data_IF_180603432448
#
_entry.id   IF_180603432448
#
_cell.length_a   1.000
_cell.length_b   1.000
_cell.length_c   1.000
_cell.angle_alpha   90.00
_cell.angle_beta   90.00
_cell.angle_gamma   90.00
#
_symmetry.space_group_name_H-M   'P 1'
#
loop_
_entity.id
_entity.type
_entity.pdbx_description
1 polymer ?
#
# COMPACT_ATOMS: atom_id res chain seq x y z
N UNK A 1 -3.36 -6.23 -1.82
CA UNK A 1 -2.45 -6.64 -1.55
C UNK A 1 -1.14 -5.75 -0.89
N UNK A 2 -1.44 -4.26 -1.23
CA UNK A 2 -0.42 -3.53 -0.62
C UNK A 2 -0.95 -2.94 0.89
N UNK A 3 -2.13 -2.80 1.12
CA UNK A 3 -2.73 -2.46 1.79
C UNK A 3 -1.59 -2.72 3.36
N UNK A 4 -1.54 -3.80 3.23
CA UNK A 4 -0.84 -4.59 4.31
C UNK A 4 0.86 -3.73 4.19
N UNK A 5 1.58 -3.39 3.74
CA UNK A 5 2.64 -2.43 3.75
C UNK A 5 2.68 -1.42 4.24
N UNK A 6 1.54 -0.51 4.26
CA UNK A 6 1.02 0.85 4.69
C UNK A 6 0.83 0.22 6.61
N UNK A 7 0.00 -0.57 6.82
CA UNK A 7 0.11 -1.46 8.36
C UNK A 7 1.78 -1.56 8.92
N UNK A 8 2.55 -2.40 8.01
CA UNK A 8 3.38 -2.83 8.40
C UNK A 8 4.72 -1.58 8.59
N UNK A 9 4.89 -0.34 7.61
CA UNK A 9 5.18 0.53 7.52
C UNK A 9 5.28 1.81 8.77
N UNK A 10 3.63 1.85 9.57
CA UNK A 10 4.08 2.65 10.72
C UNK A 10 4.24 1.86 11.80
N UNK A 11 4.99 0.74 11.85
CA UNK A 11 5.32 0.15 13.02
C UNK A 11 6.87 0.52 13.11
N UNK A 12 7.52 0.43 12.31
CA UNK A 12 8.85 0.45 12.27
C UNK A 12 9.56 1.88 11.70
N UNK A 13 8.72 2.73 10.83
CA UNK A 13 9.25 4.13 10.12
C UNK A 13 7.92 5.67 11.52
N UNK A 14 8.93 6.04 11.96
CA UNK A 14 8.07 7.56 12.67
C UNK A 14 7.35 7.99 11.78
N UNK A 15 6.01 8.44 12.42
CA UNK A 15 5.12 9.30 11.72
C UNK A 15 5.78 10.15 10.87
N UNK A 16 6.54 10.74 10.99
CA UNK A 16 7.02 12.68 10.67
C UNK A 16 7.89 12.05 9.86
N UNK A 17 8.29 10.75 9.79
CA UNK A 17 9.50 10.01 8.63
C UNK A 17 8.28 9.63 7.61
N UNK A 18 7.27 9.04 7.43
CA UNK A 18 6.02 8.58 6.81
C UNK A 18 5.45 9.99 6.21
N UNK A 19 5.22 10.45 6.68
CA UNK A 19 4.83 12.12 6.63
C UNK A 19 5.69 13.03 5.08
N UNK A 20 6.74 12.83 5.37
CA UNK A 20 7.93 13.17 4.61
C UNK A 20 7.83 12.43 3.16
N UNK A 21 8.03 10.58 3.60
CA UNK A 21 7.43 10.11 2.65
C UNK A 21 6.41 10.44 1.76
N UNK A 22 5.58 10.72 2.06
CA UNK A 22 4.22 11.08 1.64
C UNK A 22 4.43 12.44 0.57
N UNK A 23 5.11 13.54 1.21
CA UNK A 23 5.24 14.54 0.26
C UNK A 23 6.19 14.06 -0.92
N UNK A 24 7.25 12.97 -0.31
CA UNK A 24 8.23 12.92 -1.88
C UNK A 24 7.18 12.10 -2.73
N UNK A 25 6.12 10.89 -2.87
CA UNK A 25 5.40 10.39 -3.72
C UNK A 25 5.05 11.37 -4.25
N UNK A 26 4.06 12.71 -3.63
CA UNK A 26 2.76 13.48 -4.13
C UNK A 26 3.65 14.35 -5.40
N UNK A 27 5.00 14.50 -4.65
CA UNK A 27 5.94 15.69 -5.36
C UNK A 27 6.44 14.95 -6.57
N UNK A 28 6.41 13.53 -7.12
CA UNK A 28 6.76 12.88 -8.14
C UNK A 28 8.26 12.39 -7.82
N UNK A 29 8.88 12.07 -7.16
CA UNK A 29 9.94 12.11 -7.12
C UNK A 29 10.56 10.15 -6.97
N UNK A 30 9.55 9.54 -7.23
CA UNK A 30 9.91 8.14 -7.67
C UNK A 30 9.54 7.55 -8.77
N UNK A 31 10.67 7.28 -9.00
CA UNK A 31 10.91 6.34 -10.78
C UNK A 31 11.19 5.23 -10.80
N UNK A 32 11.19 4.83 -12.45
CA UNK A 32 12.00 3.60 -12.53
C UNK A 32 11.45 2.26 -11.48
N UNK A 33 9.93 2.45 -11.51
CA UNK A 33 9.26 1.02 -10.46
C UNK A 33 9.41 -0.47 -11.00
N UNK A 34 9.84 -0.96 -10.63
CA UNK A 34 9.96 -2.81 -10.97
C UNK A 34 9.69 -3.68 -10.36
N UNK A 35 8.81 -4.29 -10.14
CA UNK A 35 8.00 -5.55 -9.25
C UNK A 35 8.79 -6.90 -9.51
N UNK A 36 9.88 -7.66 -9.05
CA UNK A 36 9.72 -8.97 -9.61
C UNK A 36 10.25 -9.35 -7.96
N UNK A 37 10.06 -11.38 -8.12
CA UNK A 37 9.69 -12.00 -6.87
C UNK A 37 10.01 -11.59 -5.89
N UNK A 38 8.71 -10.52 -5.62
CA UNK A 38 8.07 -10.17 -4.21
C UNK A 38 8.81 -9.03 -4.31
N UNK A 39 10.06 -8.31 -4.41
CA UNK A 39 10.31 -7.00 -4.02
C UNK A 39 9.74 -6.18 -5.29
N UNK A 40 10.26 -4.77 -4.80
CA UNK A 40 9.90 -3.38 -5.43
C UNK A 40 11.32 -2.92 -5.62
N UNK A 41 11.97 -2.82 -6.43
CA UNK A 41 12.90 -1.35 -7.60
C UNK A 41 12.21 -0.58 -7.38
N UNK A 42 12.98 0.72 -6.76
CA UNK A 42 12.73 2.17 -7.34
C UNK A 42 13.90 2.99 -7.21
N UNK A 43 14.16 3.64 -8.07
CA UNK A 43 14.58 5.05 -7.83
C UNK A 43 14.00 6.07 -6.62
N UNK A 44 14.37 6.97 -6.12
CA UNK A 44 13.86 8.13 -5.70
C UNK A 44 14.98 9.08 -5.54
N UNK A 45 14.48 10.04 -6.32
CA UNK A 45 15.25 11.57 -6.20
C UNK A 45 15.23 12.14 -4.90
N UNK A 46 16.20 12.67 -4.28
CA UNK A 46 16.55 13.01 -3.15
C UNK A 46 17.35 14.28 -2.98
N UNK A 47 17.64 15.15 -2.11
CA UNK A 47 18.54 16.53 -1.76
C UNK A 47 19.69 16.43 -2.08
N UNK A 48 20.42 14.77 -2.23
CA UNK A 48 21.60 14.78 -2.55
C UNK A 48 22.22 13.89 -3.71
N UNK A 49 21.42 13.22 -4.34
CA UNK A 49 21.30 12.41 -5.38
C UNK A 49 19.98 11.64 -5.37
N UNK A 50 19.99 10.67 -6.33
CA UNK A 50 19.05 9.43 -6.72
C UNK A 50 19.74 8.22 -5.43
N UNK A 51 18.69 7.64 -4.97
CA UNK A 51 19.05 6.53 -4.01
C UNK A 51 18.06 5.18 -4.75
N UNK A 52 18.75 4.01 -4.87
CA UNK A 52 18.23 2.96 -4.76
C UNK A 52 17.17 2.63 -4.15
N UNK A 53 16.14 2.25 -4.27
CA UNK A 53 15.44 1.58 -3.07
C UNK A 53 14.40 0.37 -3.34
N UNK A 54 15.08 -0.81 -2.02
CA UNK A 54 14.44 -1.92 -2.53
C UNK A 54 13.47 -2.44 -1.27
N UNK A 55 12.00 -2.89 -1.38
CA UNK A 55 10.99 -3.02 -0.74
C UNK A 55 10.81 -4.71 -0.61
N UNK A 56 11.02 -5.17 -0.02
CA UNK A 56 10.47 -6.58 0.49
C UNK A 56 9.10 -6.71 0.75
N UNK A 57 8.02 -7.03 0.23
CA UNK A 57 6.59 -7.10 -0.14
C UNK A 57 6.02 -8.30 0.93
N UNK A 58 7.12 -9.21 1.24
CA UNK A 58 6.85 -10.27 2.30
C UNK A 58 7.45 -10.19 4.04
N UNK A 59 8.23 -9.09 4.34
CA UNK A 59 8.65 -8.83 5.34
C UNK A 59 9.49 -7.33 5.47
N UNK A 60 8.94 -6.27 5.55
CA UNK A 60 9.11 -4.97 5.40
C UNK A 60 10.13 -5.12 6.27
N UNK A 61 10.99 -5.60 6.91
CA UNK A 61 12.31 -4.92 7.97
C UNK A 61 13.65 -5.84 6.42
N UNK A 62 13.38 -6.09 5.69
CA UNK A 62 14.34 -7.12 4.80
C UNK A 62 14.22 -5.74 3.62
N UNK A 63 13.27 -4.83 3.82
CA UNK A 63 13.65 -3.65 2.98
C UNK A 63 14.55 -3.01 2.82
N UNK A 64 15.50 -2.34 1.83
CA UNK A 64 16.90 -0.96 2.24
C UNK A 64 16.48 0.07 1.25
N UNK A 65 17.61 0.80 1.56
CA UNK A 65 17.85 2.00 0.91
C UNK A 65 19.26 2.29 0.74
N UNK A 66 19.97 2.78 -0.58
CA UNK A 66 20.98 3.33 -0.52
C UNK A 66 21.48 4.94 0.12
N UNK A 67 20.54 5.73 0.56
CA UNK A 67 20.65 6.74 1.30
C UNK A 67 21.44 6.65 2.48
N UNK A 68 22.16 7.64 3.00
CA UNK A 68 23.08 7.87 4.23
C UNK A 68 22.54 8.21 5.47
N UNK A 69 20.91 7.92 5.87
CA UNK A 69 20.03 8.01 6.84
C UNK A 69 19.88 6.84 7.06
N UNK A 70 20.37 6.45 8.79
CA UNK A 70 20.25 5.12 9.16
C UNK A 70 18.76 4.87 9.05
N UNK A 71 18.28 3.49 8.35
CA UNK A 71 17.19 2.67 8.68
C UNK A 71 16.08 3.13 8.65
N UNK A 72 15.33 2.75 7.20
CA UNK A 72 13.41 3.20 7.39
C UNK A 72 13.59 4.49 6.90
N UNK A 73 14.09 4.77 6.06
CA UNK A 73 13.74 6.40 5.33
C UNK A 73 12.67 6.40 4.77
N UNK A 74 12.57 7.94 4.84
CA UNK A 74 11.32 8.71 3.69
C UNK A 74 11.46 8.19 2.16
N UNK A 75 12.45 7.45 1.66
CA UNK A 75 12.01 7.43 0.30
C UNK A 75 11.57 5.89 0.45
N UNK A 76 11.87 5.59 1.41
CA UNK A 76 11.38 3.76 1.50
C UNK A 76 9.45 3.92 1.84
N UNK A 77 9.22 5.02 2.40
CA UNK A 77 7.79 5.16 2.22
C UNK A 77 7.09 6.10 1.59
N UNK A 78 7.55 6.46 0.73
CA UNK A 78 7.76 7.21 -0.86
C UNK A 78 7.01 5.73 -1.63
N UNK A 79 8.03 5.19 -1.62
CA UNK A 79 7.64 3.57 -2.74
C UNK A 79 6.28 2.80 -2.36
N UNK A 80 6.15 2.93 -0.99
CA UNK A 80 5.27 2.24 -0.60
C UNK A 80 4.58 3.13 -0.86
N UNK A 81 3.96 4.40 -0.77
CA UNK A 81 2.91 4.69 -1.34
C UNK A 81 2.58 4.66 -2.65
N UNK A 82 3.70 5.09 -3.60
CA UNK A 82 3.75 5.10 -5.06
C UNK A 82 3.03 3.13 -5.70
N UNK A 83 3.50 2.45 -5.12
CA UNK A 83 2.83 1.01 -5.32
C UNK A 83 1.13 1.07 -4.90
N UNK A 84 0.88 1.65 -3.68
CA UNK A 84 -0.24 1.63 -3.15
C UNK A 84 -1.40 2.46 -4.38
N UNK A 85 -0.91 3.64 -4.34
CA UNK A 85 -1.51 3.92 -5.55
C UNK A 85 -1.69 3.52 -6.94
N UNK A 86 -0.95 3.23 -7.68
CA UNK A 86 -1.05 2.43 -8.12
C UNK A 86 -1.42 0.81 -8.41
N UNK A 87 -1.83 0.28 -7.42
CA UNK A 87 -2.58 -1.14 -7.25
C UNK A 87 -4.11 -0.16 -6.96
N UNK A 88 -4.45 0.89 -6.55
CA UNK A 88 -6.12 1.62 -6.25
C UNK A 88 -6.38 2.24 -7.40
N UNK A 89 -5.58 2.34 -8.38
CA UNK A 89 -5.87 2.83 -9.62
C UNK A 89 -6.05 2.28 -10.39
N UNK A 90 -5.61 0.94 -10.59
CA UNK A 90 -5.69 -0.25 -11.67
C UNK A 90 -7.19 -0.98 -11.01
N UNK A 91 -7.18 -1.02 -9.62
CA UNK A 91 -8.33 -1.79 -9.51
C UNK A 91 -9.87 -0.68 -9.52
N UNK A 92 -9.45 0.90 -9.10
CA UNK A 92 -10.68 1.92 -9.83
C UNK A 92 -10.98 1.77 -10.92
N UNK A 93 -10.05 1.61 -12.07
CA UNK A 93 -10.28 1.53 -13.59
C UNK A 93 -10.76 0.22 -13.75
N UNK A 94 -10.34 -0.52 -13.05
CA UNK A 94 -11.43 -2.10 -13.77
C UNK A 94 -12.69 -1.79 -12.62
N UNK A 95 -13.13 -1.11 -11.77
CA UNK A 95 -14.46 -1.68 -11.09
C UNK A 95 -15.32 -0.25 -12.08
N UNK A 96 -14.87 0.76 -12.58
CA UNK A 96 -15.83 1.45 -13.94
C UNK A 96 -15.98 0.72 -14.71
N UNK A 97 -15.71 -0.39 -15.32
CA UNK A 97 -15.86 -1.13 -16.18
C UNK A 97 -16.90 -2.05 -16.27
N UNK A 98 -17.29 -2.28 -14.78
CA UNK A 98 -18.21 -3.82 -14.62
C UNK A 98 -19.83 -3.05 -14.14
N UNK A 99 -20.35 -3.69 -14.72
CA UNK A 99 -22.22 -3.71 -14.40
C UNK A 99 -22.63 -3.52 -12.93
N UNK A 100 -23.58 -3.39 -12.48
CA UNK A 100 -24.46 -3.31 -11.23
C UNK A 100 -24.16 -4.71 -10.88
N UNK A 101 -24.82 -6.04 -11.11
CA UNK A 101 -24.89 -7.21 -11.05
C UNK A 101 -23.41 -7.74 -11.00
N UNK A 102 -22.12 -7.81 -11.27
CA UNK A 102 -20.73 -7.55 -11.28
C UNK A 102 -20.39 -7.14 -10.10
N UNK A 103 -20.73 -5.98 -9.95
CA UNK A 103 -20.07 -5.17 -8.72
C UNK A 103 -20.82 -5.87 -7.95
N UNK A 104 -22.37 -5.94 -7.67
CA UNK A 104 -22.50 -6.54 -6.32
C UNK A 104 -22.00 -8.22 -5.94
N UNK A 105 -21.45 -8.73 -6.98
CA UNK A 105 -20.88 -10.06 -6.99
C UNK A 105 -19.58 -9.75 -5.99
N UNK A 106 -19.02 -8.82 -6.41
CA UNK A 106 -17.63 -8.43 -6.04
C UNK A 106 -17.34 -8.28 -4.63
N UNK A 107 -18.85 -7.34 -4.05
CA UNK A 107 -18.89 -6.93 -2.80
C UNK A 107 -18.96 -7.80 -2.16
N UNK A 108 -20.27 -9.14 -2.54
CA UNK A 108 -20.65 -10.17 -1.80
C UNK A 108 -19.74 -10.70 -0.91
N UNK A 109 -18.75 -11.00 -1.75
CA UNK A 109 -17.58 -12.05 -1.87
C UNK A 109 -16.80 -11.67 -1.15
N UNK A 110 -16.25 -10.18 -1.02
CA UNK A 110 -15.78 -9.20 0.16
C UNK A 110 -16.17 -9.37 1.19
N UNK A 111 -17.59 -8.82 1.55
CA UNK A 111 -18.54 -9.34 2.78
C UNK A 111 -18.43 -10.76 3.39
N UNK A 112 -18.42 -11.65 2.53
CA UNK A 112 -18.83 -13.19 2.76
C UNK A 112 -17.20 -13.64 3.59
N UNK A 113 -16.29 -12.80 3.57
CA UNK A 113 -14.66 -13.28 3.96
C UNK A 113 -14.52 -12.50 5.21
N UNK A 114 -15.75 -11.50 5.77
CA UNK A 114 -15.22 -10.57 6.52
C UNK A 114 -15.66 -11.16 8.20
N UNK A 115 -15.51 -11.44 8.93
CA UNK A 115 -15.78 -11.45 10.39
C UNK A 115 -16.97 -10.70 10.65
N UNK A 116 -17.10 -9.02 10.21
CA UNK A 116 -17.85 -8.57 10.45
C UNK A 116 -19.20 -8.99 9.85
N UNK A 117 -19.60 -9.28 9.17
CA UNK A 117 -20.76 -9.94 8.47
C UNK A 117 -21.47 -11.17 8.89
N UNK A 118 -20.68 -11.73 9.11
CA UNK A 118 -21.06 -13.15 10.07
C UNK A 118 -21.57 -12.34 11.87
N UNK A 119 -21.09 -11.49 12.22
CA UNK A 119 -21.73 -10.73 13.22
C UNK A 119 -22.71 -9.67 12.94
N UNK A 120 -22.91 -9.01 11.98
CA UNK A 120 -24.41 -7.96 11.55
C UNK A 120 -25.55 -9.10 10.96
N UNK A 121 -25.15 -10.85 10.52
CA UNK A 121 -26.24 -11.46 10.48
C UNK A 121 -26.68 -12.29 12.05
N UNK A 122 -25.74 -12.14 12.53
CA UNK A 122 -26.31 -12.73 13.72
C UNK A 122 -26.96 -11.65 14.52
N UNK A 123 -26.91 -10.39 14.58
CA UNK A 123 -27.45 -9.35 15.30
C UNK A 123 -28.61 -9.32 14.39
N UNK A 124 -29.13 -9.39 13.28
CA UNK A 124 -29.86 -9.34 12.64
C UNK A 124 -30.78 -10.05 12.39
N UNK A 125 -30.75 -11.53 12.96
CA UNK A 125 -31.64 -12.61 12.95
C UNK A 125 -31.83 -12.66 14.69
N UNK A 126 -31.06 -12.16 15.48
CA UNK A 126 -31.47 -12.20 16.60
C UNK A 126 -32.41 -10.51 17.25
N UNK A 127 -32.97 -10.00 16.31
CA UNK A 127 -33.74 -8.73 16.13
C UNK A 127 -32.75 -7.88 17.27
N UNK A 128 -31.89 -7.53 16.97
CA UNK A 128 -31.00 -6.06 18.07
C UNK A 128 -30.81 -5.13 17.20
N UNK A 129 -31.41 -5.19 16.18
CA UNK A 129 -31.52 -4.00 15.43
C UNK A 129 -33.37 -3.51 15.18
#
# INVERSE_FOLDING_TARGET
MYAYLLKDITKWIPKYIIDKGYEYYEEGHVEDVEIQEKKVFAFVTGNAGNYEVIIDLTDFTKSSCECPNENYCKHMAAVVYDIQDAGESTVKEQLKGLEKEELLTVLNRLLQSSKNVQIVETMLKKGKI
#
